data_IF_192409280823
#
_entry.id   IF_192409280823
#
_cell.length_a   1.000
_cell.length_b   1.000
_cell.length_c   1.000
_cell.angle_alpha   90.00
_cell.angle_beta   90.00
_cell.angle_gamma   90.00
#
_symmetry.space_group_name_H-M   'P 1'
#
loop_
_entity.id
_entity.type
_entity.pdbx_description
1 polymer ?
#
# COMPACT_ATOMS: atom_id res chain seq x y z
N UNK A 1 1.01 9.13 -25.88
CA UNK A 1 2.21 8.83 -25.21
C UNK A 1 2.14 7.70 -23.85
N UNK A 2 2.80 6.75 -23.89
CA UNK A 2 2.92 6.02 -22.28
C UNK A 2 2.93 6.93 -21.12
N UNK A 3 2.54 7.05 -20.30
CA UNK A 3 2.50 7.78 -19.22
C UNK A 3 3.36 7.06 -17.75
N UNK A 4 3.79 7.45 -17.02
CA UNK A 4 4.26 7.11 -15.73
C UNK A 4 3.15 7.16 -14.61
N UNK A 5 2.92 5.60 -14.14
CA UNK A 5 1.87 6.21 -13.10
C UNK A 5 1.96 5.42 -12.24
N UNK A 6 2.91 4.87 -12.11
CA UNK A 6 3.07 3.80 -10.42
C UNK A 6 4.70 3.39 -10.82
N UNK A 7 5.62 3.45 -10.22
CA UNK A 7 7.12 2.62 -9.95
C UNK A 7 7.91 2.50 -10.65
N UNK A 8 6.64 1.02 -11.70
CA UNK A 8 7.52 0.21 -12.24
C UNK A 8 6.71 0.02 -13.77
N UNK A 9 6.03 1.03 -13.87
CA UNK A 9 4.74 0.83 -15.21
C UNK A 9 4.49 2.01 -15.62
N UNK A 10 4.59 1.82 -16.94
CA UNK A 10 3.71 2.83 -17.83
C UNK A 10 2.52 2.39 -18.53
N UNK A 11 1.51 3.13 -19.06
CA UNK A 11 0.23 2.99 -19.90
C UNK A 11 0.37 4.41 -20.60
N UNK A 12 -0.76 3.90 -21.58
CA UNK A 12 -1.37 4.52 -21.90
C UNK A 12 -2.37 5.47 -21.42
N UNK A 13 -3.21 6.33 -21.62
CA UNK A 13 -4.90 6.63 -20.93
C UNK A 13 -5.65 5.48 -21.01
N UNK A 14 -6.02 5.26 -19.94
CA UNK A 14 -7.29 3.91 -19.52
C UNK A 14 -6.88 2.21 -19.81
N UNK A 15 -5.29 2.29 -19.85
CA UNK A 15 -4.68 1.33 -19.94
C UNK A 15 -3.71 0.78 -18.64
N UNK A 16 -4.21 1.33 -18.01
CA UNK A 16 -3.64 1.31 -16.69
C UNK A 16 -3.99 -0.09 -15.88
N UNK A 17 -3.06 -0.52 -15.32
CA UNK A 17 -3.39 -2.72 -15.08
C UNK A 17 -4.24 -2.26 -13.57
N UNK A 18 -5.40 -2.77 -13.62
CA UNK A 18 -6.49 -2.28 -12.46
C UNK A 18 -5.59 -3.02 -11.25
N UNK A 19 -5.07 -4.38 -11.41
CA UNK A 19 -4.68 -5.04 -10.16
C UNK A 19 -3.63 -4.34 -9.36
N UNK A 20 -2.76 -3.59 -10.47
CA UNK A 20 -1.61 -2.80 -9.75
C UNK A 20 -2.05 -1.52 -8.48
N UNK A 21 -2.87 -0.81 -10.00
CA UNK A 21 -3.99 0.46 -9.17
C UNK A 21 -4.29 -0.35 -7.60
N UNK A 22 -5.50 -1.59 -7.64
CA UNK A 22 -5.93 -1.82 -6.53
C UNK A 22 -4.90 -1.89 -5.39
N UNK A 23 -3.39 -2.63 -5.54
CA UNK A 23 -2.44 -2.72 -4.78
C UNK A 23 -2.18 -1.92 -3.94
N UNK A 24 -1.88 -0.77 -4.94
CA UNK A 24 -0.98 0.82 -4.58
C UNK A 24 -2.06 1.10 -3.92
N UNK A 25 -3.37 1.76 -4.35
CA UNK A 25 -4.45 1.74 -3.93
C UNK A 25 -4.73 1.35 -1.92
N UNK A 26 -3.92 0.33 -1.75
CA UNK A 26 -4.33 -0.49 -0.31
C UNK A 26 -5.73 -0.91 -0.41
N UNK A 27 -6.22 -1.65 -1.69
CA UNK A 27 -7.66 -2.10 -1.45
C UNK A 27 -7.02 -3.97 -1.44
N UNK A 28 -8.57 -4.40 -1.43
CA UNK A 28 -8.21 -5.84 -1.29
C UNK A 28 -8.15 -6.84 -1.69
N UNK A 29 -7.68 -7.71 -1.62
CA UNK A 29 -6.97 -8.71 -2.87
C UNK A 29 -7.15 -9.93 -1.76
N UNK A 30 -7.39 -11.06 -2.72
CA UNK A 30 -6.94 -12.73 -2.49
C UNK A 30 -5.91 -13.58 -2.86
N UNK A 31 -5.05 -13.67 -1.93
CA UNK A 31 -3.57 -14.34 -2.41
C UNK A 31 -4.07 -15.67 -2.45
N UNK A 32 -4.07 -16.48 -3.83
CA UNK A 32 -4.29 -17.94 -4.05
C UNK A 32 -2.95 -19.02 -4.90
N UNK A 33 -2.61 -19.98 -4.40
CA UNK A 33 -1.84 -21.05 -4.69
C UNK A 33 -0.86 -20.83 -3.14
N UNK A 34 0.56 -21.58 -3.47
CA UNK A 34 1.87 -21.48 -2.52
C UNK A 34 2.19 -20.27 -2.31
N UNK A 35 2.40 -19.45 -1.39
CA UNK A 35 3.25 -18.76 -0.79
C UNK A 35 2.59 -17.35 -1.08
N UNK A 36 0.88 -17.43 -1.66
CA UNK A 36 -0.10 -16.43 -2.11
C UNK A 36 0.15 -15.50 -0.62
N UNK A 37 -0.17 -14.18 -0.71
CA UNK A 37 -0.51 -13.50 0.25
C UNK A 37 -1.90 -12.22 -0.47
N UNK A 38 -2.69 -11.61 0.81
CA UNK A 38 -3.51 -11.06 0.35
C UNK A 38 -4.03 -9.83 1.81
N UNK A 39 -5.02 -9.17 1.58
CA UNK A 39 -5.06 -8.09 2.16
C UNK A 39 -6.47 -8.24 2.56
N UNK A 40 -7.36 -8.32 3.61
CA UNK A 40 -8.68 -7.77 3.56
C UNK A 40 -9.57 -6.96 4.63
N UNK A 41 -10.09 -6.30 4.34
CA UNK A 41 -10.57 -4.95 5.22
C UNK A 41 -11.73 -5.29 6.05
N UNK A 42 -11.81 -5.62 6.98
CA UNK A 42 -13.08 -5.49 7.63
C UNK A 42 -13.50 -3.98 8.34
N UNK A 43 -14.51 -3.41 7.56
CA UNK A 43 -14.80 -2.08 7.62
C UNK A 43 -15.82 -2.11 8.77
N UNK A 44 -16.35 -3.19 9.56
CA UNK A 44 -17.15 -2.73 10.47
C UNK A 44 -16.70 -2.95 11.75
N UNK A 45 -15.31 -3.57 12.00
CA UNK A 45 -14.51 -3.17 13.09
C UNK A 45 -13.17 -2.62 12.64
N UNK A 46 -13.13 -2.19 11.71
CA UNK A 46 -11.93 -1.51 11.22
C UNK A 46 -10.75 -1.77 11.26
N UNK A 47 -10.64 -2.89 10.75
CA UNK A 47 -9.56 -3.99 11.01
C UNK A 47 -8.68 -3.82 10.03
N UNK A 48 -7.38 -4.50 9.52
CA UNK A 48 -7.29 -5.35 8.20
C UNK A 48 -6.13 -6.10 8.64
N UNK A 49 -6.75 -7.23 7.78
CA UNK A 49 -5.80 -8.73 7.75
C UNK A 49 -4.84 -8.67 6.81
N UNK A 50 -4.11 -9.16 7.04
CA UNK A 50 -2.80 -9.87 6.14
C UNK A 50 -3.36 -11.20 6.27
N UNK A 51 -3.30 -11.72 5.27
CA UNK A 51 -2.62 -13.56 4.80
C UNK A 51 -1.77 -13.72 4.38
N UNK A 52 -1.22 -14.67 4.72
CA UNK A 52 -0.30 -15.63 4.13
C UNK A 52 -0.63 -16.99 3.88
N UNK A 53 -0.24 -17.68 3.01
CA UNK A 53 -0.30 -19.02 2.49
C UNK A 53 0.74 -19.54 2.59
N UNK A 54 1.12 -20.83 3.25
CA UNK A 54 2.46 -21.54 3.41
C UNK A 54 3.13 -21.86 1.77
N UNK A 55 4.25 -21.21 2.13
CA UNK A 55 4.90 -21.02 0.85
C UNK A 55 5.62 -22.16 0.70
N UNK A 56 5.89 -23.07 0.93
CA UNK A 56 6.39 -24.57 0.25
C UNK A 56 5.42 -25.11 -0.34
N UNK A 57 5.27 -25.28 -1.41
CA UNK A 57 4.37 -25.82 -2.56
C UNK A 57 3.21 -27.47 -2.11
N UNK A 58 4.24 -28.46 -1.56
CA UNK A 58 4.32 -29.89 -1.10
C UNK A 58 3.27 -29.37 0.45
N UNK A 59 4.16 -29.29 1.27
CA UNK A 59 3.46 -28.45 2.36
C UNK A 59 1.94 -27.54 1.77
N UNK A 60 2.08 -26.78 1.43
CA UNK A 60 0.60 -25.64 0.80
C UNK A 60 -0.38 -27.16 -0.04
N UNK A 61 -0.11 -28.57 -0.52
CA UNK A 61 -0.95 -28.77 -0.67
C UNK A 61 -1.35 -30.09 -0.18
N UNK A 62 -0.64 -30.67 0.69
CA UNK A 62 -1.04 -31.63 1.97
C UNK A 62 -1.65 -30.97 3.15
N UNK A 63 -2.00 -29.85 3.18
CA UNK A 63 -2.99 -29.05 3.88
C UNK A 63 -3.94 -28.38 3.17
N UNK A 64 -4.44 -28.94 1.63
CA UNK A 64 -5.64 -28.76 0.84
C UNK A 64 -6.67 -28.91 1.74
N UNK A 65 -7.76 -27.83 1.83
CA UNK A 65 -8.97 -28.05 2.75
C UNK A 65 -8.65 -27.90 4.31
N UNK A 66 -7.63 -27.58 4.79
CA UNK A 66 -7.22 -27.16 6.18
C UNK A 66 -7.34 -25.20 5.95
N UNK A 67 -7.75 -24.90 7.55
CA UNK A 67 -7.60 -23.50 7.67
C UNK A 67 -6.23 -23.56 7.82
N UNK A 68 -5.04 -24.13 8.75
CA UNK A 68 -3.62 -23.73 9.15
C UNK A 68 -2.88 -23.71 7.10
N UNK A 69 -3.42 -23.58 6.36
CA UNK A 69 -2.46 -23.47 5.29
C UNK A 69 -2.60 -21.97 4.77
N UNK A 70 -3.08 -20.80 5.56
CA UNK A 70 -3.12 -19.63 5.61
C UNK A 70 -2.63 -19.43 6.91
N UNK A 71 -1.91 -18.62 7.48
CA UNK A 71 -1.84 -17.14 8.42
C UNK A 71 -2.21 -15.85 8.74
N UNK A 72 -3.05 -15.40 9.25
CA UNK A 72 -3.85 -14.36 9.74
C UNK A 72 -3.23 -13.60 10.68
N UNK A 73 -2.68 -12.21 9.98
CA UNK A 73 -2.11 -11.34 11.45
C UNK A 73 -3.36 -10.04 10.97
N UNK A 74 -3.79 -9.31 12.12
CA UNK A 74 -4.27 -7.97 12.42
C UNK A 74 -3.12 -7.09 12.40
N UNK A 75 -3.53 -5.74 11.61
CA UNK A 75 -2.42 -4.81 11.37
C UNK A 75 -2.91 -3.99 12.16
N UNK A 76 -1.71 -3.85 13.50
CA UNK A 76 -1.36 -2.29 14.68
C UNK A 76 -1.89 -1.00 14.01
N UNK A 77 -2.19 -0.27 14.16
CA UNK A 77 -2.32 1.13 13.96
C UNK A 77 -0.56 1.98 13.02
N UNK A 78 0.35 0.84 13.80
CA UNK A 78 1.90 1.27 12.91
C UNK A 78 1.70 0.57 11.73
N UNK A 79 1.35 -0.56 11.82
CA UNK A 79 1.93 -1.20 10.34
C UNK A 79 0.82 -0.56 9.20
N UNK A 80 -0.57 -0.27 9.54
CA UNK A 80 -1.47 -0.19 8.71
C UNK A 80 -0.98 1.37 8.24
N UNK A 81 -0.43 2.70 8.97
CA UNK A 81 0.26 3.50 8.68
C UNK A 81 1.13 3.08 7.51
N UNK A 82 2.34 2.73 7.66
CA UNK A 82 3.63 2.16 6.86
C UNK A 82 3.08 1.25 5.61
N UNK A 83 2.37 0.37 6.01
CA UNK A 83 1.82 -0.60 5.15
C UNK A 83 1.04 0.14 3.96
N UNK A 84 0.50 1.07 4.73
CA UNK A 84 -0.53 2.24 3.34
C UNK A 84 0.25 2.75 2.83
N UNK A 85 1.35 3.61 3.34
CA UNK A 85 2.11 4.66 2.49
C UNK A 85 3.44 3.99 1.64
N UNK A 86 3.65 2.78 2.02
CA UNK A 86 4.86 2.06 1.24
C UNK A 86 3.77 1.49 -0.16
N UNK A 87 2.59 1.80 0.04
CA UNK A 87 2.03 1.18 -1.12
C UNK A 87 1.51 2.13 -1.97
N UNK A 88 0.73 3.48 -1.17
CA UNK A 88 -0.08 4.51 -1.87
C UNK A 88 1.12 5.53 -2.80
N UNK A 89 2.68 5.58 -2.02
CA UNK A 89 3.52 6.28 -2.52
C UNK A 89 3.79 5.80 -3.79
N UNK A 90 4.11 4.76 -3.87
CA UNK A 90 4.57 3.85 -5.57
C UNK A 90 3.31 4.85 -6.65
N UNK A 91 2.14 5.21 -6.41
CA UNK A 91 1.67 6.01 -7.48
C UNK A 91 2.86 7.17 -7.44
N UNK A 92 2.36 7.45 -8.74
CA UNK A 92 2.87 8.64 -9.32
C UNK A 92 1.73 9.98 -8.87
N UNK A 93 0.66 10.18 -8.81
CA UNK A 93 -0.17 10.62 -8.19
C UNK A 93 -0.20 10.62 -6.50
N UNK A 94 0.13 10.15 -5.94
CA UNK A 94 0.51 9.73 -4.95
C UNK A 94 -1.65 9.02 -4.02
N UNK A 95 -1.94 10.00 -3.14
CA UNK A 95 -2.64 9.49 -2.41
C UNK A 95 -3.76 10.94 -1.87
N UNK A 96 -5.06 10.76 -1.51
CA UNK A 96 -5.81 11.54 -1.36
C UNK A 96 -5.73 11.76 0.43
N UNK A 97 -5.60 12.81 0.90
CA UNK A 97 -5.90 12.38 2.57
C UNK A 97 -7.46 11.59 2.75
N UNK A 98 -8.23 11.66 2.29
CA UNK A 98 -9.62 10.98 2.23
C UNK A 98 -9.14 9.41 2.21
N UNK A 99 -8.46 9.10 0.98
CA UNK A 99 -8.34 7.53 1.26
C UNK A 99 -7.63 7.19 2.22
N UNK A 100 -6.52 7.88 2.38
CA UNK A 100 -6.00 7.41 4.24
C UNK A 100 -7.10 6.92 5.05
N UNK A 101 -7.44 7.88 5.56
CA UNK A 101 -8.68 8.03 6.48
C UNK A 101 -9.57 6.81 6.17
N UNK A 102 -10.26 6.84 5.11
CA UNK A 102 -11.59 6.05 4.68
C UNK A 102 -10.61 4.57 4.91
N UNK A 103 -9.72 4.16 4.45
CA UNK A 103 -8.93 3.06 4.47
C UNK A 103 -7.85 2.05 5.61
N UNK A 104 -7.92 3.50 6.51
CA UNK A 104 -7.06 2.89 8.00
C UNK A 104 -7.26 3.38 8.76
N UNK A 105 -8.43 4.12 9.03
CA UNK A 105 -9.40 4.65 9.98
C UNK A 105 -8.46 5.67 10.56
N UNK A 106 -7.43 5.70 10.44
CA UNK A 106 -6.26 6.64 11.11
C UNK A 106 -6.94 8.35 10.92
N UNK A 107 -6.44 9.06 11.43
CA UNK A 107 -5.92 10.65 11.20
C UNK A 107 -4.91 10.93 10.93
N UNK A 108 -4.80 11.66 10.04
CA UNK A 108 -3.80 12.43 9.09
C UNK A 108 -2.59 13.28 9.82
N UNK A 109 -3.40 13.50 10.94
CA UNK A 109 -2.40 13.88 12.26
C UNK A 109 -0.93 13.02 12.53
N UNK A 110 -1.62 11.83 12.47
CA UNK A 110 -0.22 10.37 12.45
C UNK A 110 0.42 10.79 11.68
N UNK A 111 0.41 11.57 10.61
CA UNK A 111 1.38 11.51 8.93
C UNK A 111 1.81 13.30 9.16
N UNK A 112 1.61 14.61 10.22
CA UNK A 112 2.08 15.33 9.77
C UNK A 112 3.51 15.64 10.01
N UNK A 113 4.51 15.05 10.93
CA UNK A 113 5.92 14.73 11.09
C UNK A 113 6.77 14.56 9.58
N UNK A 114 6.34 13.53 9.55
CA UNK A 114 6.74 12.62 8.13
C UNK A 114 6.59 13.56 6.85
N UNK A 115 5.66 13.95 6.89
CA UNK A 115 4.90 14.89 5.75
C UNK A 115 6.14 15.96 5.10
N UNK A 116 5.76 17.10 7.05
CA UNK A 116 6.43 18.20 6.51
C UNK A 116 8.32 17.53 6.59
N UNK A 117 9.23 16.77 6.99
CA UNK A 117 10.01 16.64 7.13
C UNK A 117 10.54 16.09 5.48
N UNK A 118 9.47 14.99 4.37
CA UNK A 118 9.90 15.05 3.13
C UNK A 118 9.61 15.98 2.16
N UNK A 119 8.30 17.05 2.76
CA UNK A 119 8.71 18.31 1.85
C UNK A 119 9.84 18.84 1.62
N UNK A 120 10.08 19.29 3.06
CA UNK A 120 11.62 20.24 3.69
C UNK A 120 12.56 19.46 2.56
N UNK A 121 12.68 18.15 2.75
CA UNK A 121 13.72 17.23 1.45
C UNK A 121 13.34 17.29 0.23
N UNK A 122 12.37 18.10 -0.03
CA UNK A 122 11.64 18.08 -1.78
C UNK A 122 11.60 16.71 -2.15
N UNK A 123 10.95 15.78 -1.36
CA UNK A 123 10.45 14.76 -2.05
C UNK A 123 9.15 14.70 -2.17
N UNK A 124 8.01 15.59 -1.39
CA UNK A 124 6.74 15.43 -1.45
C UNK A 124 6.37 16.96 -2.35
N UNK A 125 5.36 16.46 -2.75
CA UNK A 125 4.81 18.02 -3.23
C UNK A 125 4.48 19.00 -2.09
N UNK A 126 3.59 20.58 -2.26
CA UNK A 126 3.42 20.92 -1.59
C UNK A 126 1.85 21.02 -1.30
N UNK A 127 0.79 20.10 -2.05
CA UNK A 127 -0.78 20.36 -2.49
C UNK A 127 -1.21 19.60 -1.00
N UNK A 128 -1.96 20.54 -1.11
CA UNK A 128 -2.82 20.26 0.35
C UNK A 128 -3.95 19.23 -0.49
N UNK A 129 -4.72 18.81 -0.97
CA UNK A 129 -5.52 18.02 -1.64
C UNK A 129 -4.72 16.60 -1.66
N UNK A 130 -3.60 16.50 -1.55
CA UNK A 130 -2.64 15.04 -2.47
C UNK A 130 -1.43 15.51 -1.53
N UNK A 131 -1.11 13.91 -1.58
CA UNK A 131 0.14 13.32 -0.69
C UNK A 131 0.81 12.99 -2.04
N UNK A 132 1.44 13.33 -2.70
CA UNK A 132 2.80 13.29 -3.98
C UNK A 132 3.72 13.17 -4.00
N UNK A 133 4.28 12.23 -4.40
CA UNK A 133 5.90 12.44 -4.40
C UNK A 133 6.13 12.96 -5.62
N UNK A 134 7.26 13.84 -5.78
CA UNK A 134 7.54 14.81 -6.69
C UNK A 134 8.44 13.79 -7.42
N UNK A 135 9.49 14.31 -9.02
CA UNK A 135 10.19 13.74 -9.47
C UNK A 135 11.35 13.16 -8.64
N UNK A 136 11.94 13.64 -7.19
CA UNK A 136 12.88 13.58 -6.81
C UNK A 136 12.47 12.17 -5.64
N UNK A 137 11.20 12.63 -5.49
CA UNK A 137 10.72 11.40 -4.36
C UNK A 137 10.49 10.19 -5.11
N UNK A 138 10.37 9.67 -6.35
CA UNK A 138 9.87 8.81 -6.73
C UNK A 138 11.26 8.07 -7.13
N UNK A 139 12.51 8.74 -7.55
CA UNK A 139 13.57 8.07 -7.69
C UNK A 139 14.50 7.84 -6.40
N UNK A 140 14.03 8.07 -5.03
CA UNK A 140 14.63 7.99 -4.26
C UNK A 140 13.03 7.93 -3.01
N UNK A 141 12.25 6.88 -3.47
CA UNK A 141 11.21 6.53 -2.83
C UNK A 141 11.04 5.98 -1.34
N UNK A 142 12.77 4.89 -1.07
CA UNK A 142 13.10 4.58 -0.09
C UNK A 142 13.41 5.36 0.94
N UNK A 143 13.96 6.38 0.55
CA UNK A 143 14.37 7.89 1.29
C UNK A 143 12.94 8.88 1.79
N UNK A 144 12.01 8.89 0.73
CA UNK A 144 10.77 9.25 1.09
C UNK A 144 9.79 8.02 2.14
N UNK A 145 10.20 7.23 1.83
CA UNK A 145 9.13 6.36 3.16
C UNK A 145 9.96 6.18 4.58
N UNK A 146 11.01 6.66 4.58
CA UNK A 146 11.86 6.50 6.08
C UNK A 146 11.55 7.79 6.94
N UNK A 147 11.21 8.72 6.43
CA UNK A 147 10.50 9.41 6.81
C UNK A 147 9.18 9.52 8.11
N UNK A 148 8.61 8.60 8.25
CA UNK A 148 7.17 7.89 8.24
C UNK A 148 7.71 6.55 9.26
N UNK A 149 8.68 6.01 9.40
CA UNK A 149 9.53 4.93 10.00
C UNK A 149 9.71 5.44 11.39
#
# INVERSE_FOLDING_TARGET
>A
GYQHYEVSAYACPDHRCRHNLNYWQFGDYLGIGAGAHGKLSDTVNGSIIRTRKIANPERYMAQAGNEHRQKRQVLSPADKRTEFLLNALRLTDGFTPELFVRTTGLSMAQLAPGLESARLAGLLGNEPERVRPTSKGRRYLNNLLQHFV
#
